data_IF_622135193175
#
_entry.id   IF_622135193175
#
_cell.length_a   1.000
_cell.length_b   1.000
_cell.length_c   1.000
_cell.angle_alpha   90.00
_cell.angle_beta   90.00
_cell.angle_gamma   90.00
#
_symmetry.space_group_name_H-M   'P 1'
#
loop_
_entity.id
_entity.type
_entity.pdbx_description
1 polymer ?
#
# COMPACT_ATOMS: atom_id res chain seq x y z
N UNK A 1 13.68 3.11 10.29
CA UNK A 1 12.09 3.14 9.93
C UNK A 1 11.23 4.24 9.09
N UNK A 2 10.75 4.11 8.67
CA UNK A 2 10.04 5.29 7.35
C UNK A 2 8.54 4.57 7.11
N UNK A 3 7.98 5.77 6.99
CA UNK A 3 6.47 5.26 6.68
C UNK A 3 6.30 6.26 5.44
N UNK A 4 4.75 5.94 4.70
CA UNK A 4 4.32 6.49 3.66
C UNK A 4 3.09 6.42 3.30
N UNK A 5 1.92 7.26 3.80
CA UNK A 5 0.61 6.54 3.78
C UNK A 5 0.45 6.77 2.13
N UNK A 6 -0.40 5.78 1.42
CA UNK A 6 -0.74 6.29 -0.03
C UNK A 6 -2.11 6.72 0.04
N UNK A 7 -2.99 6.53 1.20
CA UNK A 7 -4.43 7.29 1.58
C UNK A 7 -4.47 6.40 2.68
N UNK A 8 -6.11 7.03 3.48
CA UNK A 8 -6.35 6.44 4.68
C UNK A 8 -7.86 7.19 4.83
N UNK A 9 -8.93 6.41 4.37
CA UNK A 9 -10.04 6.87 4.25
C UNK A 9 -10.92 5.93 3.23
N UNK A 10 -12.50 6.66 3.39
CA UNK A 10 -13.57 5.28 2.80
C UNK A 10 -13.20 5.23 1.10
N UNK A 11 -12.17 6.27 0.36
CA UNK A 11 -12.12 5.55 -1.02
C UNK A 11 -10.85 4.80 -0.93
N UNK A 12 -10.53 4.18 -0.30
CA UNK A 12 -9.11 3.35 0.10
C UNK A 12 -8.18 3.91 1.13
N UNK A 13 -7.68 2.82 1.63
CA UNK A 13 -6.58 2.60 2.53
C UNK A 13 -5.35 1.99 1.38
N UNK A 14 -4.13 2.67 1.73
CA UNK A 14 -2.66 1.91 1.79
C UNK A 14 -1.50 2.79 2.14
N UNK A 15 -1.00 1.24 3.19
CA UNK A 15 0.51 2.39 3.59
C UNK A 15 1.53 1.24 3.20
N UNK A 16 2.82 1.96 3.66
CA UNK A 16 3.71 1.76 2.95
C UNK A 16 4.75 1.98 4.17
N UNK A 17 5.18 0.84 4.44
CA UNK A 17 5.99 0.72 6.31
C UNK A 17 7.60 0.06 5.58
N UNK A 18 8.50 0.88 5.34
CA UNK A 18 10.17 0.64 5.38
C UNK A 18 11.24 0.65 6.62
N UNK A 19 11.66 -0.35 6.60
CA UNK A 19 12.59 -0.89 7.74
C UNK A 19 13.87 -2.12 7.68
N UNK A 20 14.68 -2.08 7.85
CA UNK A 20 15.66 -2.88 8.21
C UNK A 20 15.43 -3.81 6.58
N UNK A 21 15.85 -2.77 5.65
CA UNK A 21 15.86 -3.32 4.21
C UNK A 21 14.42 -4.11 3.57
N UNK A 22 13.46 -4.21 4.69
CA UNK A 22 12.04 -4.67 4.10
C UNK A 22 10.96 -3.40 3.79
N UNK A 23 10.26 -3.69 2.67
CA UNK A 23 9.14 -2.75 2.59
C UNK A 23 7.55 -3.67 2.74
N UNK A 24 7.09 -3.05 3.45
CA UNK A 24 5.72 -3.97 4.11
C UNK A 24 4.73 -3.09 3.17
N UNK A 25 3.43 -3.27 2.89
CA UNK A 25 2.45 -2.69 2.25
C UNK A 25 1.14 -3.12 3.36
N UNK A 26 0.67 -2.45 3.91
CA UNK A 26 -0.65 -2.37 5.18
C UNK A 26 -1.71 -2.29 4.12
N UNK A 27 -2.52 -2.80 4.37
CA UNK A 27 -4.16 -2.62 2.91
C UNK A 27 -3.96 -2.19 1.81
N UNK A 28 -4.94 -2.59 1.19
CA UNK A 28 -4.26 -2.34 -0.76
C UNK A 28 -6.09 -1.79 -0.90
N UNK A 29 -6.44 -1.17 -0.28
CA UNK A 29 -7.93 -0.65 -0.98
C UNK A 29 -8.06 0.38 -2.05
N UNK A 30 -7.22 0.33 -2.77
CA UNK A 30 -7.30 0.79 -4.03
C UNK A 30 -7.31 -0.25 -5.18
N UNK A 31 -7.76 -0.06 -6.44
CA UNK A 31 -7.50 -0.50 -7.34
C UNK A 31 -5.62 -0.86 -7.98
N UNK A 32 -5.04 -1.68 -8.43
CA UNK A 32 -3.90 -2.01 -8.87
C UNK A 32 -3.51 -0.64 -9.75
N UNK A 33 -4.17 -0.17 -11.05
CA UNK A 33 -3.67 0.71 -11.61
C UNK A 33 -3.51 2.15 -10.24
N UNK A 34 -4.81 2.32 -10.07
CA UNK A 34 -4.27 3.93 -8.55
C UNK A 34 -3.49 3.30 -7.87
N UNK A 35 -3.25 1.90 -7.19
CA UNK A 35 -1.93 1.80 -6.57
C UNK A 35 -0.94 2.09 -7.16
N UNK A 36 -0.23 1.49 -8.54
CA UNK A 36 0.81 2.37 -8.82
C UNK A 36 1.03 3.58 -9.28
N UNK A 37 0.14 4.26 -9.55
CA UNK A 37 -0.28 5.41 -9.84
C UNK A 37 0.47 6.84 -8.67
N UNK A 38 -0.05 5.85 -7.07
CA UNK A 38 0.00 6.75 -6.16
C UNK A 38 1.84 6.49 -5.71
N UNK A 39 2.03 5.16 -6.01
CA UNK A 39 3.56 4.69 -5.82
C UNK A 39 4.06 5.79 -6.93
N UNK A 40 3.96 5.74 -7.75
CA UNK A 40 5.06 6.70 -9.04
C UNK A 40 4.60 8.32 -8.22
N UNK A 41 3.93 8.67 -8.20
CA UNK A 41 3.93 9.99 -7.14
C UNK A 41 4.84 10.36 -6.44
N UNK A 42 4.53 8.98 -5.47
CA UNK A 42 5.55 9.31 -4.46
C UNK A 42 7.08 9.17 -4.75
N UNK A 43 7.58 8.35 -5.92
CA UNK A 43 8.59 7.51 -6.18
C UNK A 43 8.90 6.57 -5.83
N UNK A 44 8.32 5.86 -5.35
CA UNK A 44 8.26 4.40 -4.49
C UNK A 44 7.56 3.28 -5.98
N UNK A 45 8.64 2.15 -6.05
CA UNK A 45 8.40 1.24 -6.98
C UNK A 45 7.70 0.10 -6.07
N UNK A 46 6.76 -0.47 -6.92
CA UNK A 46 5.90 -1.51 -6.07
C UNK A 46 6.96 -2.80 -6.00
N UNK A 47 7.93 -2.84 -6.92
CA UNK A 47 8.19 -3.83 -6.97
C UNK A 47 9.30 -4.10 -5.49
N UNK A 48 9.56 -3.18 -4.80
CA UNK A 48 10.02 -3.13 -3.67
C UNK A 48 9.28 -3.48 -2.26
N UNK A 49 8.01 -4.10 -2.70
CA UNK A 49 7.00 -4.45 -2.06
C UNK A 49 7.43 -6.09 -1.14
N UNK A 50 7.90 -6.15 -0.02
CA UNK A 50 8.84 -7.54 0.27
C UNK A 50 7.06 -8.48 0.53
N UNK A 51 5.96 -7.72 1.07
CA UNK A 51 5.00 -8.53 1.88
C UNK A 51 3.97 -7.29 1.95
N UNK A 52 2.36 -8.07 1.98
CA UNK A 52 1.40 -7.23 2.30
C UNK A 52 0.54 -8.28 3.21
N UNK A 53 -0.12 -6.97 4.09
CA UNK A 53 -0.92 -7.20 5.67
C UNK A 53 -1.99 -6.31 4.73
N UNK A 54 -3.21 -7.39 5.56
CA UNK A 54 -4.66 -7.49 4.88
C UNK A 54 -5.23 -6.79 5.99
N UNK A 55 -5.40 -6.09 6.82
CA UNK A 55 -5.76 -5.71 8.16
C UNK A 55 -7.11 -6.63 8.34
N UNK A 56 -7.93 -6.55 7.51
CA UNK A 56 -9.18 -6.91 7.28
C UNK A 56 -9.46 -7.45 5.93
N UNK A 57 -10.82 -8.27 5.65
CA UNK A 57 -11.18 -8.73 4.84
C UNK A 57 -12.11 -7.76 4.15
N UNK A 58 -12.14 -6.61 3.06
CA UNK A 58 -13.22 -6.16 2.94
C UNK A 58 -14.33 -7.27 2.04
N UNK A 59 -15.12 -7.89 2.50
CA UNK A 59 -15.91 -9.17 1.82
C UNK A 59 -16.88 -8.20 0.87
N UNK A 60 -16.44 -7.03 0.20
CA UNK A 60 -17.31 -6.56 -0.59
C UNK A 60 -16.81 -6.80 -1.96
N UNK A 61 -15.44 -6.89 -2.05
CA UNK A 61 -14.85 -6.98 -3.22
C UNK A 61 -13.32 -8.16 -3.72
N UNK A 62 -13.92 -9.49 -3.67
CA UNK A 62 -13.41 -10.75 -4.81
C UNK A 62 -13.81 -10.05 -6.29
#
# INVERSE_FOLDING_TARGET
MRFASLGSGSRGNATLIRGDGTCLLVDCGYSVREFEARCTELGVDPGEIDAILVTHEHADHM
#
